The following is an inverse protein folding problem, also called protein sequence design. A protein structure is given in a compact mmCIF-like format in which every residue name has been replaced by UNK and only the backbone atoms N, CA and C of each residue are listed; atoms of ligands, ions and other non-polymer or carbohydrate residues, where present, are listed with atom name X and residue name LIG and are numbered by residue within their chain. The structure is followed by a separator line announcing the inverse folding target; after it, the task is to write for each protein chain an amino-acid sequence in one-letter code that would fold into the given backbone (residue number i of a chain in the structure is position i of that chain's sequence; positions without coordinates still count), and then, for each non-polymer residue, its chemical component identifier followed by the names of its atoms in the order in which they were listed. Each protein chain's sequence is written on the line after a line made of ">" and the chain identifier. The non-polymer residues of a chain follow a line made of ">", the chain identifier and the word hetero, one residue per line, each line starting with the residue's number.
data_IF_472295926654
#
_entry.id   IF_472295926654
#
_cell.length_a   1.000
_cell.length_b   1.000
_cell.length_c   1.000
_cell.angle_alpha   90.00
_cell.angle_beta   90.00
_cell.angle_gamma   90.00
#
_symmetry.space_group_name_H-M   'P 1'
#
loop_
_entity.id
_entity.type
_entity.pdbx_description
1 polymer ?
#
# COMPACT_ATOMS: atom_id res chain seq x y z
N UNK A 1 -17.36 -0.43 -10.15
CA UNK A 1 -16.32 0.31 -9.50
C UNK A 1 -15.02 1.47 -10.39
N UNK A 2 -14.26 1.75 -9.78
CA UNK A 2 -13.31 2.33 -10.52
C UNK A 2 -12.46 1.33 -10.93
N UNK A 3 -12.12 -0.15 -10.48
CA UNK A 3 -11.19 -1.03 -10.98
C UNK A 3 -11.91 -1.53 -11.80
N UNK A 4 -12.82 -1.59 -12.57
CA UNK A 4 -14.24 -2.55 -13.44
C UNK A 4 -13.78 -2.34 -15.20
N UNK A 5 -12.65 -3.52 -15.46
CA UNK A 5 -12.66 -3.53 -17.07
C UNK A 5 -13.74 -2.86 -17.67
N UNK A 6 -15.25 -2.76 -17.59
CA UNK A 6 -16.39 -2.69 -18.34
C UNK A 6 -16.74 -1.04 -17.36
N UNK A 7 -16.33 -0.21 -16.68
CA UNK A 7 -16.50 1.05 -16.27
C UNK A 7 -16.49 2.30 -17.33
N UNK A 8 -17.37 3.33 -17.44
CA UNK A 8 -17.85 3.77 -18.38
C UNK A 8 -16.70 5.08 -17.89
N UNK A 9 -16.15 5.39 -16.81
CA UNK A 9 -15.16 6.47 -16.08
C UNK A 9 -13.53 5.55 -16.76
N UNK A 10 -13.36 4.59 -17.06
CA UNK A 10 -12.49 3.59 -17.46
C UNK A 10 -12.33 4.23 -18.82
N UNK A 11 -13.16 4.07 -19.35
CA UNK A 11 -13.05 4.54 -20.89
C UNK A 11 -13.01 5.95 -21.58
N UNK A 12 -13.92 6.83 -20.52
CA UNK A 12 -13.70 8.30 -20.58
C UNK A 12 -12.62 8.64 -20.20
N UNK A 13 -11.60 7.97 -19.60
CA UNK A 13 -10.48 8.29 -19.06
C UNK A 13 -9.10 8.04 -19.33
N UNK A 14 -9.83 7.30 -20.07
CA UNK A 14 -8.52 6.14 -20.84
C UNK A 14 -7.77 5.31 -20.09
N UNK A 15 -8.22 4.95 -19.13
CA UNK A 15 -7.60 3.64 -18.37
C UNK A 15 -7.96 2.27 -19.31
N UNK A 16 -6.72 1.46 -18.66
CA UNK A 16 -6.77 0.48 -19.30
C UNK A 16 -6.61 -1.06 -18.34
N UNK A 17 -7.60 -1.69 -18.62
CA UNK A 17 -7.94 -2.87 -17.68
C UNK A 17 -7.64 -2.42 -16.35
N UNK A 18 -8.18 -1.50 -15.46
CA UNK A 18 -8.63 -1.55 -14.08
C UNK A 18 -6.85 -0.68 -13.75
N UNK A 19 -6.43 -0.08 -14.89
CA UNK A 19 -5.20 0.58 -14.56
C UNK A 19 -5.36 2.52 -14.58
N UNK A 20 -5.92 2.94 -13.31
CA UNK A 20 -6.22 3.89 -13.49
C UNK A 20 -4.83 4.89 -13.90
N UNK A 21 -4.88 5.23 -14.96
CA UNK A 21 -4.31 6.92 -15.59
C UNK A 21 -4.76 7.91 -14.56
N UNK A 22 -3.75 8.57 -14.75
CA UNK A 22 -3.86 10.38 -14.32
C UNK A 22 -5.33 10.56 -14.45
N UNK A 23 -6.73 10.71 -13.49
CA UNK A 23 -7.98 10.67 -14.24
C UNK A 23 -7.77 12.38 -14.14
N UNK A 24 -8.44 12.16 -15.17
CA UNK A 24 -8.70 14.15 -16.13
C UNK A 24 -10.15 13.52 -17.46
N UNK A 25 -11.00 14.68 -16.93
CA UNK A 25 -11.84 14.94 -17.56
C UNK A 25 -12.07 14.60 -19.31
N UNK A 26 -13.47 14.83 -19.90
CA UNK A 26 -13.10 15.28 -21.38
C UNK A 26 -12.28 17.01 -21.98
N UNK A 27 -12.89 17.83 -20.29
CA UNK A 27 -11.86 19.32 -20.47
C UNK A 27 -10.88 18.92 -19.76
N UNK A 28 -10.09 18.17 -19.61
CA UNK A 28 -8.37 18.23 -19.44
C UNK A 28 -8.57 18.49 -17.60
N UNK A 29 -9.46 18.38 -16.73
CA UNK A 29 -9.85 18.59 -15.50
C UNK A 29 -9.32 17.45 -14.70
N UNK A 30 -8.44 17.66 -13.86
CA UNK A 30 -8.29 16.52 -12.96
C UNK A 30 -8.89 15.84 -11.72
N UNK A 31 -9.64 14.66 -12.21
CA UNK A 31 -10.69 14.72 -11.67
C UNK A 31 -10.26 13.47 -9.88
N UNK A 32 -9.09 14.39 -9.43
CA UNK A 32 -9.00 13.87 -7.81
C UNK A 32 -8.67 12.28 -7.50
N UNK A 33 -9.08 11.78 -8.39
CA UNK A 33 -9.59 10.38 -8.15
C UNK A 33 -7.73 10.03 -7.90
N UNK A 34 -6.80 10.11 -8.08
CA UNK A 34 -5.60 9.76 -7.91
C UNK A 34 -4.80 11.47 -6.89
N UNK A 35 -5.91 12.04 -6.38
CA UNK A 35 -5.41 13.20 -5.36
C UNK A 35 -5.18 12.58 -4.21
N UNK A 36 -3.94 13.03 -3.63
CA UNK A 36 -3.79 12.31 -2.29
C UNK A 36 -3.94 13.53 -0.93
N UNK A 37 -5.44 14.15 -0.84
CA UNK A 37 -5.33 15.10 -0.02
C UNK A 37 -4.65 15.03 1.25
N UNK A 38 -4.35 13.90 1.90
CA UNK A 38 -3.62 13.47 2.79
C UNK A 38 -2.36 12.51 2.28
N UNK A 39 -1.44 13.38 2.11
CA UNK A 39 -0.19 13.33 1.67
C UNK A 39 0.40 11.75 2.09
N UNK A 40 0.02 10.87 3.18
CA UNK A 40 0.73 10.28 3.74
C UNK A 40 1.39 8.80 2.39
N UNK A 41 0.40 8.57 1.68
CA UNK A 41 0.62 7.66 0.59
C UNK A 41 1.71 8.11 -0.43
N UNK A 42 1.58 9.31 -0.65
CA UNK A 42 2.17 10.30 -1.79
C UNK A 42 4.39 10.08 -0.62
N UNK A 43 3.82 10.38 0.47
CA UNK A 43 5.30 10.26 1.50
C UNK A 43 5.73 8.67 1.62
N UNK A 44 4.75 7.55 1.49
CA UNK A 44 5.36 6.47 1.29
C UNK A 44 5.99 6.04 0.12
N UNK A 45 5.36 6.48 -0.58
CA UNK A 45 6.13 6.28 -1.75
C UNK A 45 7.47 6.71 -1.93
N UNK A 46 7.39 8.21 -1.85
CA UNK A 46 8.65 8.91 -1.70
C UNK A 46 10.02 8.17 -1.20
N UNK A 47 9.17 8.01 -0.17
CA UNK A 47 10.30 6.89 1.17
C UNK A 47 10.96 5.90 0.06
N UNK A 48 10.53 5.14 -0.56
CA UNK A 48 10.69 4.35 -1.40
C UNK A 48 11.59 4.27 -2.49
N UNK A 49 11.07 5.02 -3.46
CA UNK A 49 11.08 5.44 -4.61
C UNK A 49 11.67 6.96 -5.29
N UNK A 50 12.17 7.97 -4.20
CA UNK A 50 12.24 9.54 -4.64
C UNK A 50 13.52 8.82 -5.20
N UNK A 51 13.23 9.62 -6.81
CA UNK A 51 15.14 9.85 -7.57
C UNK A 51 16.02 10.89 -6.92
N UNK A 52 15.41 11.36 -5.80
CA UNK A 52 16.66 12.56 -5.54
C UNK A 52 17.09 13.64 -6.49
N UNK A 53 15.77 14.10 -6.91
CA UNK A 53 15.78 15.08 -8.02
C UNK A 53 16.22 16.74 -7.64
N UNK A 54 14.80 17.10 -6.31
CA UNK A 54 14.71 18.10 -5.56
C UNK A 54 15.80 18.07 -4.63
N UNK A 55 16.36 19.45 -4.45
CA UNK A 55 17.48 19.72 -3.18
C UNK A 55 16.25 20.47 -2.38
N UNK A 56 16.69 20.31 -0.96
CA UNK A 56 16.28 20.97 0.06
C UNK A 56 17.59 21.97 0.88
N UNK A 57 17.19 22.75 0.81
CA UNK A 57 18.23 23.83 2.06
C UNK A 57 18.06 23.37 3.80
N UNK A 58 19.45 23.24 4.20
CA UNK A 58 19.46 22.98 5.25
C UNK A 58 20.48 24.53 6.41
N UNK A 59 19.87 24.82 7.15
CA UNK A 59 20.79 25.55 7.75
C UNK A 59 21.11 26.83 7.14
N UNK A 60 19.90 27.46 7.20
CA UNK A 60 20.16 29.01 6.75
C UNK A 60 20.88 28.98 5.20
N UNK A 61 20.52 27.80 4.36
CA UNK A 61 20.99 27.97 3.01
C UNK A 61 22.62 27.89 2.80
N UNK A 62 23.38 26.88 3.92
CA UNK A 62 24.53 26.47 3.56
C UNK A 62 24.59 25.46 2.99
N UNK A 63 23.89 24.35 3.12
CA UNK A 63 23.97 23.15 3.06
C UNK A 63 22.57 22.45 1.96
N UNK A 64 23.03 21.81 0.69
CA UNK A 64 22.01 21.43 -0.03
C UNK A 64 21.84 20.04 -0.03
N UNK A 65 20.76 19.30 0.86
CA UNK A 65 20.80 17.66 0.31
C UNK A 65 19.24 17.26 -0.73
N UNK A 66 19.20 16.17 -1.24
CA UNK A 66 18.47 15.47 -1.72
C UNK A 66 17.96 14.52 -1.31
N UNK A 67 16.89 13.55 -1.39
CA UNK A 67 16.26 13.01 -0.61
C UNK A 67 16.04 12.08 -1.88
N UNK A 68 16.91 11.01 -1.60
CA UNK A 68 16.50 9.77 -2.45
C UNK A 68 15.64 9.13 -1.14
N UNK A 69 15.08 7.75 -2.19
CA UNK A 69 14.36 6.85 -1.91
C UNK A 69 15.34 5.32 -1.82
N UNK A 70 14.69 4.85 -1.01
CA UNK A 70 15.71 3.16 -0.61
C UNK A 70 16.05 2.45 -1.99
N UNK A 71 14.63 2.44 -2.95
CA UNK A 71 15.00 1.50 -3.92
C UNK A 71 14.11 2.80 -5.35
N UNK A 72 15.13 3.48 -5.69
CA UNK A 72 15.44 4.77 -6.78
C UNK A 72 14.13 4.29 -7.73
N UNK A 73 14.99 3.34 -8.33
CA UNK A 73 14.94 2.49 -9.78
C UNK A 73 13.33 1.32 -9.79
N UNK A 74 12.70 1.40 -8.43
CA UNK A 74 11.16 0.80 -9.07
C UNK A 74 10.60 1.67 -9.39
N UNK A 75 9.19 0.75 -9.76
CA UNK A 75 7.97 1.30 -10.65
C UNK A 75 7.05 1.54 -9.73
N UNK A 76 6.58 2.56 -9.22
CA UNK A 76 5.55 2.65 -8.31
C UNK A 76 4.06 2.60 -8.85
N UNK A 77 3.31 1.79 -8.59
CA UNK A 77 1.71 1.18 -8.98
C UNK A 77 1.16 1.65 -7.78
N UNK A 78 0.91 3.35 -8.15
CA UNK A 78 -0.22 3.88 -6.91
C UNK A 78 -2.01 3.29 -7.22
N UNK A 79 -1.86 3.05 -5.73
CA UNK A 79 -3.51 2.55 -5.70
C UNK A 79 -4.04 2.93 -4.34
N UNK A 80 -5.42 3.52 -4.67
CA UNK A 80 -5.91 4.26 -3.75
C UNK A 80 -7.20 3.66 -2.99
N UNK A 81 -7.35 3.10 -1.91
CA UNK A 81 -7.82 2.59 -1.22
C UNK A 81 -8.70 3.06 -0.28
N UNK A 82 -9.95 3.60 0.44
CA UNK A 82 -10.36 4.50 1.63
C UNK A 82 -10.77 3.41 2.34
N UNK A 83 -11.46 2.45 2.30
CA UNK A 83 -12.53 1.90 3.04
C UNK A 83 -11.96 -0.13 3.00
N UNK A 84 -12.33 -0.84 4.03
CA UNK A 84 -12.34 -1.83 4.02
C UNK A 84 -12.50 -2.60 2.65
N UNK A 85 -13.92 -2.13 1.95
CA UNK A 85 -13.63 -3.16 0.75
C UNK A 85 -12.96 -2.83 -0.01
N UNK A 86 -12.90 -1.37 -0.38
CA UNK A 86 -11.62 -1.14 -1.57
C UNK A 86 -10.64 -1.80 -1.21
N UNK A 87 -9.94 -1.59 0.06
CA UNK A 87 -8.91 -2.74 0.08
C UNK A 87 -8.62 -4.15 -0.02
N UNK A 88 -9.53 -4.51 -0.11
CA UNK A 88 -9.78 -6.08 -0.50
C UNK A 88 -10.26 -5.98 -2.02
N UNK A 89 -10.32 -5.34 -2.55
CA UNK A 89 -10.71 -5.17 -3.89
C UNK A 89 -9.28 -4.63 -4.65
N UNK A 90 -8.57 -3.92 -4.10
CA UNK A 90 -7.27 -3.40 -4.85
C UNK A 90 -6.31 -4.54 -4.49
N UNK A 91 -6.32 -5.22 -3.15
CA UNK A 91 -5.20 -6.50 -3.07
C UNK A 91 -5.44 -7.39 -4.19
N UNK A 92 -6.56 -8.05 -4.25
CA UNK A 92 -7.03 -8.84 -5.05
C UNK A 92 -6.80 -8.35 -6.63
N UNK A 93 -6.76 -6.96 -7.27
CA UNK A 93 -6.63 -6.29 -7.82
C UNK A 93 -4.85 -6.08 -8.58
N UNK A 94 -4.59 -5.79 -7.55
CA UNK A 94 -3.00 -5.43 -7.72
C UNK A 94 -2.29 -7.23 -8.05
N UNK A 95 -2.87 -8.85 -6.96
CA UNK A 95 -2.42 -9.69 -7.23
C UNK A 95 -3.24 -10.47 -8.53
N UNK A 96 -3.87 -9.59 -9.31
CA UNK A 96 -3.37 -10.01 -10.65
C UNK A 96 -5.54 -10.90 -10.75
N UNK A 97 -6.35 -10.82 -10.32
CA UNK A 97 -7.54 -10.78 -10.38
C UNK A 97 -8.32 -9.44 -10.82
N UNK A 98 -8.93 -9.63 -12.01
CA UNK A 98 -10.33 -8.92 -12.30
C UNK A 98 -11.82 -9.55 -11.56
N UNK A 99 -12.39 -8.81 -11.21
CA UNK A 99 -13.89 -8.27 -10.97
C UNK A 99 -14.53 -8.51 -12.18
N UNK A 100 -15.53 -9.30 -12.66
CA UNK A 100 -15.96 -9.63 -13.50
C UNK A 100 -17.80 -9.93 -13.67
N UNK A 101 -19.02 -9.53 -14.00
CA UNK A 101 -20.12 -10.05 -13.18
C UNK A 101 -20.17 -10.45 -12.06
N UNK A 102 -19.64 -9.81 -10.68
CA UNK A 102 -19.28 -10.08 -9.21
C UNK A 102 -18.26 -11.08 -9.31
N UNK A 103 -17.73 -12.14 -9.74
CA UNK A 103 -16.56 -13.13 -9.77
C UNK A 103 -14.81 -12.53 -10.18
N UNK A 104 -14.22 -12.89 -8.91
CA UNK A 104 -13.52 -12.71 -9.30
C UNK A 104 -12.31 -13.55 -10.51
N UNK A 105 -11.74 -12.99 -11.17
CA UNK A 105 -10.89 -13.93 -12.38
C UNK A 105 -9.49 -13.50 -12.42
N UNK A 106 -8.63 -14.90 -12.30
CA UNK A 106 -6.93 -14.35 -12.53
C UNK A 106 -6.76 -14.74 -13.74
N UNK A 107 -6.51 -13.23 -13.62
CA UNK A 107 -5.31 -12.95 -14.99
C UNK A 107 -4.16 -13.17 -15.84
N UNK A 108 -3.56 -14.20 -14.98
CA UNK A 108 -2.40 -14.90 -15.60
C UNK A 108 -0.85 -14.15 -14.94
N UNK A 109 -0.94 -13.16 -14.03
CA UNK A 109 -0.23 -12.90 -13.30
C UNK A 109 -0.30 -11.61 -12.18
N UNK A 110 0.77 -11.55 -11.34
CA UNK A 110 0.38 -10.13 -10.46
C UNK A 110 0.82 -8.92 -11.43
N UNK A 111 -0.27 -7.59 -11.16
CA UNK A 111 0.04 -6.39 -11.37
C UNK A 111 1.45 -5.59 -10.90
N UNK A 112 1.96 -6.09 -9.63
CA UNK A 112 2.93 -5.40 -8.55
C UNK A 112 3.97 -6.99 -8.84
N UNK A 113 5.04 -6.66 -7.97
CA UNK A 113 5.66 -7.76 -7.24
C UNK A 113 5.56 -7.67 -5.90
N UNK A 114 5.58 -6.60 -5.60
CA UNK A 114 5.24 -6.64 -4.41
C UNK A 114 4.04 -5.46 -3.67
N UNK A 115 3.56 -5.73 -3.10
CA UNK A 115 2.18 -4.67 -2.29
C UNK A 115 2.89 -4.45 -0.82
N UNK A 116 2.59 -3.25 -0.81
CA UNK A 116 3.59 -2.14 0.51
C UNK A 116 1.69 -1.64 1.01
N UNK A 117 1.92 -2.03 2.09
CA UNK A 117 0.81 -1.26 3.08
C UNK A 117 1.30 -0.26 4.29
N UNK A 118 1.47 0.52 4.11
CA UNK A 118 2.42 1.72 5.28
C UNK A 118 0.36 2.26 5.79
N UNK A 119 0.04 0.93 6.36
CA UNK A 119 -1.18 1.57 6.92
C UNK A 119 -1.69 0.59 7.96
N UNK A 120 -2.26 0.46 8.84
CA UNK A 120 -3.07 -0.53 9.96
C UNK A 120 -4.20 -0.19 10.86
N UNK A 121 -4.93 -0.99 11.58
CA UNK A 121 -6.11 -1.07 12.08
C UNK A 121 -5.74 -1.93 13.46
N UNK A 122 -5.94 -1.31 14.65
CA UNK A 122 -4.97 -1.65 15.71
C UNK A 122 -6.18 -2.19 16.37
N UNK A 123 -7.44 -1.70 16.45
CA UNK A 123 -8.70 -2.09 16.59
C UNK A 123 -9.87 -3.27 15.81
N UNK A 124 -8.88 -3.35 15.11
CA UNK A 124 -10.16 -4.45 14.29
C UNK A 124 -10.45 -5.62 14.84
N UNK A 125 -12.22 -5.87 14.48
CA UNK A 125 -12.74 -6.88 15.61
C UNK A 125 -11.50 -8.33 15.42
N UNK A 126 -11.57 -9.35 16.93
CA UNK A 126 -11.08 -10.35 17.24
C UNK A 126 -9.40 -9.85 17.33
N UNK A 127 -8.93 -8.54 16.71
CA UNK A 127 -7.11 -8.60 16.97
C UNK A 127 -6.99 -9.08 18.22
N UNK A 128 -7.19 -8.78 19.40
CA UNK A 128 -7.20 -8.70 20.59
C UNK A 128 -7.16 -10.46 20.96
N UNK A 129 -7.92 -10.94 20.35
CA UNK A 129 -8.11 -12.43 21.19
C UNK A 129 -7.56 -13.64 20.04
N UNK A 130 -7.64 -13.15 18.99
CA UNK A 130 -7.03 -14.15 17.52
C UNK A 130 -6.07 -13.12 16.73
N UNK A 131 -4.57 -12.81 17.09
CA UNK A 131 -4.30 -11.84 16.49
C UNK A 131 -3.46 -12.46 14.84
N UNK A 132 -3.58 -12.20 13.70
CA UNK A 132 -3.19 -12.94 12.49
C UNK A 132 -5.11 -14.17 12.37
N UNK A 133 -5.66 -14.22 12.91
CA UNK A 133 -6.86 -14.45 12.71
C UNK A 133 -8.23 -13.73 12.24
N UNK A 134 -7.92 -12.49 11.99
CA UNK A 134 -8.83 -11.66 11.47
C UNK A 134 -9.09 -11.47 10.18
N UNK A 135 -9.89 -11.17 9.31
CA UNK A 135 -10.56 -11.09 8.34
C UNK A 135 -9.27 -10.87 7.12
N UNK A 136 -8.57 -10.03 7.40
CA UNK A 136 -7.77 -8.86 6.50
C UNK A 136 -6.81 -9.64 6.50
N UNK A 137 -6.07 -10.16 7.73
CA UNK A 137 -5.19 -11.15 7.88
C UNK A 137 -4.98 -12.88 7.19
N UNK A 138 -6.28 -13.11 7.27
CA UNK A 138 -6.61 -14.20 6.30
C UNK A 138 -6.90 -14.08 4.88
N UNK A 139 -7.67 -12.82 4.29
CA UNK A 139 -6.95 -12.57 3.14
C UNK A 139 -5.93 -12.59 2.55
N UNK A 140 -5.02 -11.74 3.43
CA UNK A 140 -3.47 -11.02 2.98
C UNK A 140 -2.68 -12.76 2.99
N UNK A 141 -3.05 -13.68 4.38
CA UNK A 141 -2.15 -14.81 3.86
C UNK A 141 -2.53 -15.91 2.51
N UNK A 142 -4.09 -15.35 2.77
CA UNK A 142 -4.16 -16.38 0.97
C UNK A 142 -3.54 -15.39 -0.16
N UNK A 143 -3.24 -14.54 -0.15
CA UNK A 143 -2.61 -13.68 -1.31
C UNK A 143 -1.50 -14.03 -1.22
N UNK A 144 -0.69 -13.96 -0.12
CA UNK A 144 1.02 -14.56 -0.37
C UNK A 144 1.12 -15.44 -0.77
N UNK A 145 0.26 -16.89 -0.54
CA UNK A 145 0.21 -18.57 -0.79
C UNK A 145 0.35 -18.42 -1.91
N UNK A 146 0.78 -19.25 -2.34
CA UNK A 146 0.72 -19.89 -4.13
C UNK A 146 -0.41 -20.34 -4.25
N UNK A 147 -0.67 -21.26 -5.21
CA UNK A 147 -1.81 -21.79 -5.24
C UNK A 147 -3.14 -21.71 -4.69
N UNK A 148 -3.57 -20.78 -3.55
CA UNK A 148 -4.76 -20.52 -2.89
C UNK A 148 -5.81 -19.86 -3.23
N UNK A 149 -5.59 -19.30 -3.96
CA UNK A 149 -6.59 -18.55 -4.60
C UNK A 149 -7.04 -19.05 -6.31
N UNK A 150 -6.09 -19.15 -6.68
CA UNK A 150 -6.03 -20.42 -8.27
C UNK A 150 -5.09 -21.33 -8.33
N UNK A 151 -5.53 -22.30 -9.27
CA UNK A 151 -4.21 -23.14 -9.80
C UNK A 151 -3.03 -22.78 -10.15
N UNK A 152 -2.94 -21.61 -10.50
CA UNK A 152 -1.66 -20.92 -11.40
C UNK A 152 -1.38 -19.77 -10.52
N UNK A 153 -2.08 -19.67 -9.42
CA UNK A 153 -1.68 -18.59 -8.77
C UNK A 153 -0.66 -18.14 -8.17
N UNK A 154 0.71 -17.85 -8.50
CA UNK A 154 2.08 -17.23 -7.86
C UNK A 154 2.23 -16.80 -6.66
N UNK A 155 1.23 -16.17 -5.89
CA UNK A 155 1.19 -15.51 -4.82
C UNK A 155 1.71 -13.81 -5.17
N UNK A 156 2.04 -12.98 -3.82
CA UNK A 156 2.59 -12.00 -3.94
C UNK A 156 2.70 -11.39 -2.73
N UNK A 157 4.18 -11.13 -2.99
CA UNK A 157 4.44 -10.01 -1.33
C UNK A 157 3.88 -9.15 -1.30
N UNK A 158 3.78 -9.24 0.45
CA UNK A 158 2.92 -8.54 1.11
C UNK A 158 3.93 -7.76 1.71
N UNK A 159 4.25 -6.68 2.35
CA UNK A 159 4.50 -6.04 3.39
C UNK A 159 3.71 -5.02 4.12
N UNK A 160 3.41 -4.74 4.91
CA UNK A 160 3.02 -4.22 6.39
C UNK A 160 3.60 -3.42 6.77
N UNK A 161 3.12 -2.07 7.49
CA UNK A 161 3.83 -1.45 8.86
C UNK A 161 2.69 -2.32 10.03
N UNK A 162 4.14 -2.21 11.08
CA UNK A 162 3.65 -2.95 12.22
C UNK A 162 2.93 -1.68 12.90
N UNK A 163 2.50 -0.81 12.61
CA UNK A 163 1.72 0.20 13.44
C UNK A 163 2.33 1.34 14.46
N UNK A 164 1.36 1.95 14.79
CA UNK A 164 2.24 2.99 15.60
C UNK A 164 1.67 3.48 17.30
N UNK A 165 1.33 1.99 17.58
CA UNK A 165 0.52 1.99 19.11
C UNK A 165 1.48 1.64 19.78
N UNK A 166 2.84 0.83 19.95
CA UNK A 166 3.92 0.74 20.32
C UNK A 166 4.54 1.72 20.62
N UNK A 167 5.71 0.80 21.91
CA UNK A 167 6.14 -0.32 22.13
C UNK A 167 5.36 -0.77 23.30
N UNK A 168 5.35 -2.26 23.49
CA UNK A 168 4.48 -3.31 24.08
C UNK A 168 3.99 -4.27 23.22
N UNK A 169 3.42 -5.40 23.90
CA UNK A 169 2.35 -6.51 23.54
C UNK A 169 1.31 -6.13 23.46
N UNK A 170 1.19 -7.05 21.45
CA UNK A 170 -0.66 -6.78 21.57
C UNK A 170 -0.36 -5.37 20.59
N UNK A 171 0.79 -4.85 20.37
CA UNK A 171 0.24 -3.08 19.59
C UNK A 171 0.62 -3.40 18.31
N UNK A 172 0.84 -4.61 17.49
CA UNK A 172 0.50 -4.79 16.10
C UNK A 172 -0.36 -4.78 15.19
N UNK A 173 -1.12 -3.67 14.82
CA UNK A 173 -2.46 -3.50 14.19
C UNK A 173 -2.75 -4.96 12.69
N UNK A 174 -3.85 -4.94 12.50
CA UNK A 174 -4.02 -5.59 11.12
C UNK A 174 -4.01 -4.54 10.03
N UNK A 175 -2.91 -5.65 9.05
CA UNK A 175 -2.90 -6.54 8.46
C UNK A 175 -1.27 -6.75 8.89
N UNK A 176 -0.48 -6.23 9.84
CA UNK A 176 0.70 -6.03 10.31
C UNK A 176 1.29 -7.79 10.95
N UNK A 177 -0.08 -8.13 11.64
CA UNK A 177 -0.06 -9.61 11.97
C UNK A 177 -0.35 -10.25 11.72
N UNK A 178 -0.47 -10.34 10.32
CA UNK A 178 -0.35 -11.74 9.42
C UNK A 178 0.50 -12.31 9.92
N UNK A 179 0.59 -14.01 9.38
CA UNK A 179 1.41 -14.77 9.54
C UNK A 179 2.59 -14.89 8.39
N UNK A 180 2.03 -15.02 7.02
CA UNK A 180 2.79 -14.74 6.22
C UNK A 180 3.22 -13.71 5.43
N UNK A 181 2.67 -12.35 5.70
CA UNK A 181 3.35 -11.11 5.54
C UNK A 181 4.58 -10.63 6.43
N UNK A 182 4.70 -9.61 5.50
CA UNK A 182 6.06 -9.17 6.14
C UNK A 182 5.76 -8.06 6.44
N UNK A 183 6.01 -7.82 8.06
CA UNK A 183 5.63 -6.86 9.04
C UNK A 183 6.94 -6.20 9.68
N UNK A 184 6.43 -4.63 9.29
CA UNK A 184 8.49 -4.45 9.59
C UNK A 184 7.80 -3.10 10.75
N UNK A 185 8.37 -3.27 11.67
CA UNK A 185 8.66 -1.95 12.73
C UNK A 185 9.57 -0.85 12.21
N UNK A 186 9.61 -0.01 13.15
CA UNK A 186 10.66 0.86 13.21
C UNK A 186 11.66 0.66 14.28
N UNK A 187 13.18 1.27 14.30
CA UNK A 187 13.97 1.82 15.04
C UNK A 187 14.62 2.35 15.26
N UNK A 188 15.14 2.86 16.25
CA UNK A 188 15.84 4.10 16.76
C UNK A 188 17.45 3.72 16.20
N UNK A 189 18.49 4.24 16.10
CA UNK A 189 19.66 4.03 16.30
C UNK A 189 20.62 4.77 17.43
N UNK A 190 21.54 4.57 18.18
CA UNK A 190 21.62 5.16 19.31
C UNK A 190 22.25 6.49 19.40
N UNK A 191 22.69 6.97 18.04
CA UNK A 191 22.82 8.60 17.82
C UNK A 191 21.38 8.91 18.10
N UNK A 192 20.66 8.92 18.06
CA UNK A 192 19.25 9.78 17.64
C UNK A 192 18.63 10.43 18.96
N UNK A 193 19.20 11.72 19.28
CA UNK A 193 18.94 12.14 20.38
C UNK A 193 17.47 13.08 20.07
N UNK A 194 16.20 12.04 20.48
CA UNK A 194 14.92 12.79 19.72
C UNK A 194 14.31 13.31 21.18
N UNK A 195 13.39 14.41 21.12
CA UNK A 195 12.59 15.22 21.95
C UNK A 195 11.59 13.85 21.85
N UNK A 196 11.31 13.06 22.59
CA UNK A 196 10.41 12.66 22.76
C UNK A 196 10.23 11.05 23.55
N UNK A 197 9.32 10.70 24.10
CA UNK A 197 8.70 9.56 25.45
C UNK A 197 9.85 8.31 25.04
N UNK A 198 10.90 8.59 24.30
CA UNK A 198 11.51 7.43 23.84
C UNK A 198 13.12 7.16 24.17
N UNK A 199 12.83 8.29 25.17
CA UNK A 199 14.59 8.51 26.18
C UNK A 199 14.34 7.30 27.06
N UNK A 200 15.78 6.43 26.54
CA UNK A 200 15.91 5.28 27.50
C UNK A 200 16.61 5.49 28.70
#
# INVERSE_FOLDING_TARGET
>A
GVFSKKSKIDDKLGAINGTLLPAMDEDGRFFGVMNDPYPHGTSSASVIASKGKMEYDIYNNTKKFSIKGIAPDVKILPVKALWFGDTVYAWLWTAGFDNEDNSWIYTGGPRADIISNSWGISNFPNIGYAPGLDVLSLILNALVTPGSLHENYTGVTIVSSAGNSGHGYGTIGTPGVSSFGLSVGAVTNNDFVGYGPYKD
#
